data_IF_235830552023
#
_entry.id   IF_235830552023
#
_cell.length_a   1.000
_cell.length_b   1.000
_cell.length_c   1.000
_cell.angle_alpha   90.00
_cell.angle_beta   90.00
_cell.angle_gamma   90.00
#
_symmetry.space_group_name_H-M   'P 1'
#
loop_
_entity.id
_entity.type
_entity.pdbx_description
1 polymer ?
#
# COMPACT_ATOMS: atom_id res chain seq x y z
N UNK A 1 -15.70 2.11 -0.06
CA UNK A 1 -15.51 0.77 -0.46
C UNK A 1 -14.22 0.58 0.23
N UNK A 2 -14.89 -0.36 1.30
CA UNK A 2 -13.68 -1.18 2.21
C UNK A 2 -13.05 -2.23 1.58
N UNK A 3 -12.19 -2.27 1.39
CA UNK A 3 -11.58 -3.87 0.10
C UNK A 3 -10.88 -4.20 1.51
N UNK A 4 -10.82 -5.65 1.10
CA UNK A 4 -10.79 -6.56 2.31
C UNK A 4 -9.29 -6.70 2.10
N UNK A 5 -8.06 -6.26 3.07
CA UNK A 5 -7.19 -5.86 3.27
C UNK A 5 -6.38 -7.80 2.48
N UNK A 6 -5.10 -7.33 2.32
CA UNK A 6 -4.35 -8.52 1.77
C UNK A 6 -3.05 -8.82 2.60
N UNK A 7 -2.33 -9.84 2.50
CA UNK A 7 -1.17 -10.02 2.79
C UNK A 7 -0.10 -9.88 1.84
N UNK A 8 0.50 -9.37 1.67
CA UNK A 8 1.56 -9.11 0.79
C UNK A 8 3.49 -8.90 1.39
N UNK A 9 3.65 -9.88 1.08
CA UNK A 9 5.69 -9.66 1.71
C UNK A 9 5.35 -9.85 3.12
N UNK A 10 4.49 -10.37 3.79
CA UNK A 10 4.59 -10.55 5.72
C UNK A 10 3.74 -8.78 5.89
N UNK A 11 3.38 -7.76 4.94
CA UNK A 11 2.72 -6.70 5.25
C UNK A 11 1.53 -7.14 4.57
N UNK A 12 0.39 -6.12 5.68
CA UNK A 12 -0.93 -6.08 5.62
C UNK A 12 -1.08 -4.84 5.15
N UNK A 13 -1.85 -4.79 3.44
CA UNK A 13 -2.28 -4.21 2.65
C UNK A 13 -3.57 -3.76 2.94
N UNK A 14 -4.05 -2.37 3.06
CA UNK A 14 -5.75 -2.55 3.29
C UNK A 14 -5.76 -0.76 2.36
N UNK A 15 -7.18 -0.60 1.76
CA UNK A 15 -7.63 0.33 1.08
C UNK A 15 -8.60 1.09 1.01
N UNK A 16 -8.51 2.64 1.80
CA UNK A 16 -9.57 3.01 1.67
C UNK A 16 -9.95 4.37 0.42
N UNK A 17 -11.58 3.58 -0.08
CA UNK A 17 -11.67 4.49 -1.34
C UNK A 17 -13.14 5.56 -1.21
N UNK A 18 -12.72 6.62 -1.10
CA UNK A 18 -13.43 7.90 -1.00
C UNK A 18 -14.07 8.36 -2.17
N UNK A 19 -15.19 8.71 -2.38
CA UNK A 19 -15.74 9.22 -3.46
C UNK A 19 -16.22 10.64 -3.49
N UNK A 20 -15.60 11.29 -4.34
CA UNK A 20 -15.28 13.00 -4.49
C UNK A 20 -15.58 13.19 -6.04
N UNK A 21 -17.31 14.07 -5.57
CA UNK A 21 -17.30 15.19 -6.91
C UNK A 21 -17.57 13.79 -8.16
N UNK A 22 -18.28 12.94 -8.29
CA UNK A 22 -18.09 12.08 -9.21
C UNK A 22 -16.97 11.00 -9.56
N UNK A 23 -16.09 11.06 -9.10
CA UNK A 23 -14.18 10.38 -9.05
C UNK A 23 -14.30 9.47 -7.60
N UNK A 24 -13.60 8.78 -8.11
CA UNK A 24 -12.75 7.69 -6.98
C UNK A 24 -11.61 7.94 -6.47
N UNK A 25 -10.91 7.99 -4.91
CA UNK A 25 -9.83 8.19 -4.68
C UNK A 25 -9.24 7.45 -3.64
N UNK A 26 -8.22 6.54 -3.87
CA UNK A 26 -7.98 5.46 -2.88
C UNK A 26 -6.87 6.23 -2.12
N UNK A 27 -6.92 5.93 -0.65
CA UNK A 27 -5.67 5.70 0.37
C UNK A 27 -4.98 4.48 0.71
N UNK A 28 -3.74 4.20 0.10
CA UNK A 28 -3.16 2.81 0.58
C UNK A 28 -2.95 3.12 1.85
N UNK A 29 -3.35 1.79 2.84
CA UNK A 29 -2.25 2.20 4.19
C UNK A 29 -1.67 0.23 4.20
N UNK A 30 -0.41 0.70 4.95
CA UNK A 30 0.32 -0.78 4.94
C UNK A 30 0.68 -1.27 6.39
N UNK A 31 0.02 -1.93 7.07
CA UNK A 31 0.37 -2.57 7.91
C UNK A 31 2.33 -3.50 8.18
N UNK A 32 3.00 -3.01 9.05
CA UNK A 32 4.34 -4.36 8.72
C UNK A 32 4.18 -5.17 10.31
N UNK A 33 5.15 -6.67 9.96
CA UNK A 33 4.87 -6.53 11.64
C UNK A 33 5.76 -5.33 12.13
N UNK A 34 5.00 -5.91 13.78
CA UNK A 34 4.98 -4.63 14.89
C UNK A 34 4.03 -4.06 15.27
N UNK A 35 3.37 -3.59 14.31
CA UNK A 35 2.15 -2.88 14.51
C UNK A 35 2.93 -1.55 13.93
N UNK A 36 3.88 -1.31 13.32
CA UNK A 36 4.32 -0.15 12.44
C UNK A 36 3.27 0.12 11.23
N UNK A 37 2.10 1.35 10.99
CA UNK A 37 1.90 1.52 10.13
C UNK A 37 1.78 2.76 9.22
N UNK A 38 1.67 2.41 7.71
CA UNK A 38 2.08 3.88 6.92
C UNK A 38 1.01 3.96 6.19
N UNK A 39 0.69 5.29 5.69
CA UNK A 39 -0.46 5.33 4.54
C UNK A 39 0.13 6.19 3.13
N UNK A 40 -0.02 5.90 2.19
CA UNK A 40 0.06 6.39 1.11
C UNK A 40 -0.99 7.11 0.42
N UNK A 41 -1.15 8.23 -0.02
CA UNK A 41 -2.40 8.79 -0.74
C UNK A 41 -2.17 10.10 -0.14
N UNK A 42 -3.62 10.89 -0.93
CA UNK A 42 -4.73 10.53 -1.77
C UNK A 42 -4.00 10.08 -3.20
N UNK A 43 -4.41 8.84 -3.95
CA UNK A 43 -3.73 8.88 -5.28
C UNK A 43 -4.37 9.72 -6.23
N UNK A 44 -3.99 9.50 -7.61
CA UNK A 44 -4.87 9.68 -8.45
C UNK A 44 -6.55 9.35 -8.85
N UNK A 45 -7.49 10.22 -9.45
CA UNK A 45 -8.81 9.97 -9.51
C UNK A 45 -9.31 8.98 -10.30
N UNK A 46 -9.90 8.34 -10.20
CA UNK A 46 -10.57 6.81 -10.98
C UNK A 46 -11.78 7.14 -11.43
N UNK A 47 -12.66 6.50 -12.28
CA UNK A 47 -14.03 6.31 -12.69
C UNK A 47 -14.86 5.76 -11.63
N UNK A 48 -14.14 4.30 -11.33
CA UNK A 48 -14.82 3.32 -10.37
C UNK A 48 -14.08 3.38 -8.78
N UNK A 49 -14.42 2.56 -7.81
CA UNK A 49 -14.22 2.22 -6.51
C UNK A 49 -13.06 1.10 -6.68
N UNK A 50 -13.47 0.25 -7.56
CA UNK A 50 -13.15 -0.96 -8.19
C UNK A 50 -11.02 -0.39 -8.84
N UNK A 51 -11.29 0.44 -9.35
CA UNK A 51 -9.93 0.88 -10.07
C UNK A 51 -8.96 1.07 -9.19
N UNK A 52 -9.93 2.55 -8.08
CA UNK A 52 -8.91 3.09 -7.17
C UNK A 52 -8.29 1.76 -6.48
N UNK A 53 -8.81 0.77 -6.18
CA UNK A 53 -8.62 0.22 -5.18
C UNK A 53 -6.88 -1.04 -5.85
N UNK A 54 -7.85 -1.87 -6.81
CA UNK A 54 -6.88 -2.35 -7.46
C UNK A 54 -5.14 -1.37 -7.75
N UNK A 55 -5.58 0.05 -8.61
CA UNK A 55 -4.42 0.64 -8.26
C UNK A 55 -3.31 0.98 -7.57
N UNK A 56 -3.98 0.89 -6.06
CA UNK A 56 -3.52 1.57 -5.06
C UNK A 56 -2.91 0.17 -4.25
N UNK A 57 -3.26 -0.86 -4.35
CA UNK A 57 -2.57 -2.48 -4.02
C UNK A 57 -1.36 -2.53 -5.25
N UNK A 58 -1.70 -2.20 -6.44
CA UNK A 58 -0.38 -2.21 -7.12
C UNK A 58 1.26 -1.07 -6.58
N UNK A 59 0.54 -0.33 -6.35
CA UNK A 59 0.96 1.02 -5.53
C UNK A 59 2.46 0.12 -4.51
N UNK A 60 1.28 -0.87 -3.89
CA UNK A 60 1.54 -1.28 -2.24
C UNK A 60 2.06 -2.03 -2.69
N UNK A 61 2.41 -3.31 -3.72
CA UNK A 61 3.45 -4.26 -3.60
C UNK A 61 4.62 -3.40 -4.69
N UNK A 62 4.75 -2.53 -5.37
CA UNK A 62 5.79 -2.14 -5.90
C UNK A 62 6.56 -0.91 -4.87
N UNK A 63 5.61 -0.78 -3.77
CA UNK A 63 6.12 0.05 -3.13
C UNK A 63 7.16 -1.50 -2.00
N UNK A 64 6.32 -2.24 -1.32
CA UNK A 64 7.39 -3.28 -0.96
C UNK A 64 8.47 -4.12 -1.79
N UNK A 65 8.28 -4.14 -2.94
CA UNK A 65 9.08 -5.13 -3.45
C UNK A 65 10.49 -3.85 -3.61
N UNK A 66 10.38 -2.66 -4.03
CA UNK A 66 11.46 -1.65 -4.14
C UNK A 66 12.02 -1.49 -2.53
N UNK A 67 11.72 -1.44 -1.60
CA UNK A 67 11.81 -1.49 -0.22
C UNK A 67 12.40 -2.82 -0.18
N UNK A 68 12.13 -4.02 0.09
CA UNK A 68 12.64 -5.07 -0.30
C UNK A 68 14.52 -5.34 -1.39
N UNK A 69 14.55 -5.05 -2.43
CA UNK A 69 15.61 -4.39 -3.19
C UNK A 69 16.75 -3.50 -2.06
N UNK A 70 16.28 -2.65 -1.79
CA UNK A 70 16.98 -1.77 -0.68
C UNK A 70 18.05 -2.62 0.49
N UNK A 71 16.73 -3.63 1.10
CA UNK A 71 17.07 -4.05 2.11
C UNK A 71 17.98 -5.59 1.88
N UNK A 72 18.86 -5.65 0.89
CA UNK A 72 20.13 -7.01 1.02
C UNK A 72 20.48 -6.36 2.22
N UNK A 73 20.84 -7.34 3.22
CA UNK A 73 21.60 -6.95 3.98
C UNK A 73 22.97 -6.07 4.38
N UNK A 74 22.87 -5.20 4.95
CA UNK A 74 23.72 -4.55 5.58
C UNK A 74 23.95 -5.79 6.78
N UNK A 75 25.11 -6.66 6.86
CA UNK A 75 25.88 -7.55 7.84
C UNK A 75 26.03 -6.71 8.12
N UNK A 76 25.61 -6.07 9.60
CA UNK A 76 26.86 -5.67 10.74
C UNK A 76 27.56 -6.96 11.15
N UNK A 77 28.39 -7.40 10.70
CA UNK A 77 29.68 -7.96 11.08
C UNK A 77 30.26 -7.15 11.14
N UNK A 78 30.60 -7.32 13.10
CA UNK A 78 32.17 -6.47 13.25
C UNK A 78 32.40 -5.54 13.92
N UNK A 79 32.74 -5.54 15.23
CA UNK A 79 33.34 -4.76 16.42
C UNK A 79 32.71 -5.25 17.70
#
# INVERSE_FOLDING_TARGET
>A
MDSTPIEYRGCELSVIVQHRAGEFVATLLIERPGGVRRAIGPMRAFATAQAAANFAFECGKAELDGASAMRAPRVAVSG
#
